data_IF_381250873192
#
_entry.id   IF_381250873192
#
_cell.length_a   1.000
_cell.length_b   1.000
_cell.length_c   1.000
_cell.angle_alpha   90.00
_cell.angle_beta   90.00
_cell.angle_gamma   90.00
#
_symmetry.space_group_name_H-M   'P 1'
#
loop_
_entity.id
_entity.type
_entity.pdbx_description
1 polymer ?
2 non-polymer ?
3 non-polymer ?
4 non-polymer ?
5 water ?
#
# COMPACT_ATOMS: atom_id res chain seq x y z
N UNK A 16 23.20 12.03 -20.22
CA UNK A 16 22.59 12.04 -18.85
C UNK A 16 22.05 10.67 -18.47
N UNK A 17 22.91 9.82 -17.86
CA UNK A 17 22.45 8.48 -17.46
C UNK A 17 21.47 8.61 -16.29
N UNK A 18 20.65 7.58 -16.10
CA UNK A 18 19.66 7.63 -15.05
C UNK A 18 19.39 6.27 -14.41
N UNK A 19 19.05 6.26 -13.11
CA UNK A 19 18.76 5.00 -12.43
C UNK A 19 17.38 4.48 -12.80
N UNK A 20 16.58 5.36 -13.42
CA UNK A 20 15.23 4.99 -13.82
C UNK A 20 15.08 4.80 -15.33
N UNK A 21 13.97 4.19 -15.70
CA UNK A 21 13.60 3.99 -17.10
C UNK A 21 12.09 4.23 -17.13
N UNK A 22 11.63 5.10 -18.02
CA UNK A 22 10.20 5.40 -18.09
C UNK A 22 9.44 4.63 -19.15
N UNK A 23 8.13 4.50 -18.96
CA UNK A 23 7.28 3.80 -19.91
C UNK A 23 5.91 4.44 -20.01
N UNK A 24 5.30 4.36 -21.20
CA UNK A 24 3.93 4.84 -21.36
C UNK A 24 3.16 3.53 -21.35
N UNK A 25 1.84 3.57 -21.22
CA UNK A 25 1.10 2.31 -21.15
C UNK A 25 1.40 1.35 -22.31
N UNK A 26 1.53 1.90 -23.52
CA UNK A 26 1.81 1.11 -24.71
C UNK A 26 3.09 0.26 -24.54
N UNK A 27 4.19 0.91 -24.18
CA UNK A 27 5.48 0.22 -24.00
C UNK A 27 5.44 -0.76 -22.84
N UNK A 28 4.68 -0.41 -21.79
CA UNK A 28 4.60 -1.26 -20.63
C UNK A 28 3.74 -2.50 -20.83
N UNK A 29 2.66 -2.38 -21.60
CA UNK A 29 1.79 -3.54 -21.81
C UNK A 29 2.48 -4.66 -22.58
N UNK A 30 3.42 -4.29 -23.44
CA UNK A 30 4.15 -5.27 -24.25
C UNK A 30 4.98 -6.21 -23.41
N UNK A 31 5.27 -5.81 -22.17
CA UNK A 31 6.08 -6.65 -21.32
C UNK A 31 5.26 -7.69 -20.58
N UNK A 32 3.97 -7.77 -20.92
CA UNK A 32 3.09 -8.75 -20.28
C UNK A 32 3.50 -10.15 -20.70
N UNK A 33 3.99 -10.26 -21.93
CA UNK A 33 4.38 -11.55 -22.49
C UNK A 33 3.13 -12.43 -22.38
N UNK A 34 3.29 -13.68 -21.95
CA UNK A 34 2.13 -14.54 -21.85
C UNK A 34 1.65 -14.78 -20.43
N UNK A 35 1.68 -13.73 -19.61
CA UNK A 35 1.21 -13.87 -18.24
C UNK A 35 -0.30 -13.99 -18.31
N UNK A 36 -0.86 -15.04 -17.72
CA UNK A 36 -2.30 -15.29 -17.71
C UNK A 36 -3.08 -14.41 -16.73
N UNK A 37 -4.30 -14.07 -17.12
CA UNK A 37 -5.19 -13.25 -16.28
C UNK A 37 -6.11 -14.17 -15.48
N UNK A 38 -5.85 -14.29 -14.18
CA UNK A 38 -6.64 -15.16 -13.31
C UNK A 38 -7.63 -14.37 -12.47
N UNK A 39 -8.15 -13.27 -13.01
CA UNK A 39 -9.09 -12.45 -12.26
C UNK A 39 -10.33 -12.12 -13.08
N UNK A 40 -11.51 -12.37 -12.51
CA UNK A 40 -12.78 -12.11 -13.18
C UNK A 40 -13.27 -10.69 -12.90
N UNK A 41 -14.28 -10.27 -13.64
CA UNK A 41 -14.86 -8.95 -13.47
C UNK A 41 -15.41 -8.82 -12.04
N UNK A 42 -16.13 -9.84 -11.58
CA UNK A 42 -16.69 -9.82 -10.25
C UNK A 42 -15.60 -9.68 -9.18
N UNK A 43 -14.66 -10.61 -9.17
CA UNK A 43 -13.57 -10.60 -8.20
C UNK A 43 -12.88 -9.25 -8.13
N UNK A 44 -12.64 -8.64 -9.29
CA UNK A 44 -12.02 -7.33 -9.35
C UNK A 44 -12.83 -6.31 -8.59
N UNK A 45 -14.14 -6.36 -8.78
CA UNK A 45 -15.07 -5.47 -8.13
C UNK A 45 -14.94 -5.47 -6.61
N UNK A 46 -14.93 -6.65 -6.01
CA UNK A 46 -14.82 -6.73 -4.57
C UNK A 46 -13.45 -6.33 -4.06
N UNK A 47 -12.61 -5.82 -4.96
CA UNK A 47 -11.27 -5.40 -4.57
C UNK A 47 -11.08 -3.90 -4.71
N UNK A 48 -11.88 -3.27 -5.55
CA UNK A 48 -11.74 -1.83 -5.79
C UNK A 48 -12.50 -0.98 -4.78
N UNK A 49 -11.98 0.22 -4.54
CA UNK A 49 -12.62 1.12 -3.61
C UNK A 49 -13.48 2.18 -4.27
N UNK A 50 -14.34 2.77 -3.47
CA UNK A 50 -15.24 3.80 -3.97
C UNK A 50 -14.46 4.83 -4.77
N UNK A 51 -14.91 5.09 -5.99
CA UNK A 51 -14.24 6.08 -6.82
C UNK A 51 -13.22 5.50 -7.78
N UNK A 52 -12.66 4.34 -7.45
CA UNK A 52 -11.68 3.69 -8.31
C UNK A 52 -12.26 3.29 -9.66
N UNK A 53 -11.51 3.54 -10.74
CA UNK A 53 -11.95 3.24 -12.11
C UNK A 53 -11.23 2.06 -12.72
N UNK A 54 -10.57 1.27 -11.89
CA UNK A 54 -9.80 0.14 -12.37
C UNK A 54 -10.65 -0.97 -13.02
N UNK A 55 -10.29 -1.34 -14.25
CA UNK A 55 -10.99 -2.40 -14.98
C UNK A 55 -10.02 -3.50 -15.39
N UNK A 56 -10.57 -4.62 -15.85
CA UNK A 56 -9.74 -5.74 -16.28
C UNK A 56 -8.71 -5.37 -17.34
N UNK A 57 -9.02 -4.38 -18.17
CA UNK A 57 -8.04 -4.01 -19.18
C UNK A 57 -6.79 -3.44 -18.51
N UNK A 58 -6.98 -2.54 -17.53
CA UNK A 58 -5.85 -1.96 -16.82
C UNK A 58 -5.07 -3.04 -16.07
N UNK A 59 -5.77 -4.06 -15.59
CA UNK A 59 -5.11 -5.16 -14.90
C UNK A 59 -4.25 -5.97 -15.86
N UNK A 60 -4.67 -6.04 -17.12
CA UNK A 60 -3.93 -6.80 -18.13
C UNK A 60 -2.71 -6.04 -18.66
N UNK A 61 -2.92 -4.78 -19.03
CA UNK A 61 -1.85 -3.97 -19.57
C UNK A 61 -0.89 -3.42 -18.53
N UNK A 62 -1.28 -3.43 -17.25
CA UNK A 62 -0.41 -2.88 -16.22
C UNK A 62 -0.06 -3.78 -15.06
N UNK A 63 -1.05 -4.40 -14.46
CA UNK A 63 -0.78 -5.26 -13.32
C UNK A 63 -0.14 -6.60 -13.68
N UNK A 64 -0.33 -7.05 -14.91
CA UNK A 64 0.23 -8.34 -15.32
C UNK A 64 1.74 -8.28 -15.51
N UNK A 65 2.24 -7.24 -16.21
CA UNK A 65 3.68 -7.12 -16.41
C UNK A 65 4.34 -7.07 -15.03
N UNK A 66 3.79 -6.21 -14.18
CA UNK A 66 4.25 -6.02 -12.81
C UNK A 66 4.31 -7.34 -12.06
N UNK A 67 3.29 -8.16 -12.26
CA UNK A 67 3.24 -9.45 -11.61
C UNK A 67 4.37 -10.32 -12.13
N UNK A 68 4.76 -10.10 -13.38
CA UNK A 68 5.85 -10.85 -14.01
C UNK A 68 7.16 -10.38 -13.40
N UNK A 69 7.41 -9.09 -13.48
CA UNK A 69 8.61 -8.50 -12.92
C UNK A 69 8.80 -8.93 -11.48
N UNK A 70 7.72 -8.99 -10.71
CA UNK A 70 7.85 -9.37 -9.32
C UNK A 70 8.28 -10.82 -9.18
N UNK A 71 7.74 -11.69 -10.02
CA UNK A 71 8.10 -13.09 -9.94
C UNK A 71 9.52 -13.36 -10.42
N UNK A 72 10.00 -12.54 -11.35
CA UNK A 72 11.35 -12.69 -11.84
C UNK A 72 12.30 -12.30 -10.71
N UNK A 73 11.92 -11.30 -9.92
CA UNK A 73 12.75 -10.84 -8.82
C UNK A 73 12.63 -11.63 -7.51
N UNK A 74 11.53 -12.37 -7.32
CA UNK A 74 11.40 -13.16 -6.09
C UNK A 74 12.46 -14.26 -6.07
N UNK A 75 12.71 -14.84 -7.25
CA UNK A 75 13.71 -15.90 -7.36
C UNK A 75 15.11 -15.31 -7.17
N UNK A 76 15.40 -14.25 -7.92
CA UNK A 76 16.69 -13.57 -7.85
C UNK A 76 16.98 -13.03 -6.46
N UNK A 77 15.95 -12.55 -5.77
CA UNK A 77 16.14 -12.01 -4.44
C UNK A 77 16.51 -13.13 -3.47
N UNK A 78 16.10 -14.35 -3.78
CA UNK A 78 16.41 -15.49 -2.91
C UNK A 78 17.88 -15.90 -3.01
N UNK A 79 18.46 -15.77 -4.20
CA UNK A 79 19.86 -16.11 -4.41
C UNK A 79 20.69 -15.25 -3.46
N UNK A 80 20.28 -13.99 -3.35
CA UNK A 80 20.96 -13.02 -2.52
C UNK A 80 21.01 -13.41 -1.03
N UNK A 81 19.92 -13.95 -0.50
CA UNK A 81 19.91 -14.38 0.90
C UNK A 81 20.60 -15.73 1.00
N UNK A 82 20.52 -16.50 -0.07
CA UNK A 82 21.15 -17.81 -0.10
C UNK A 82 22.64 -17.62 0.08
N UNK A 83 23.19 -16.63 -0.62
CA UNK A 83 24.61 -16.33 -0.57
C UNK A 83 25.07 -16.10 0.86
N UNK A 84 24.38 -15.20 1.55
CA UNK A 84 24.71 -14.87 2.93
C UNK A 84 24.57 -16.07 3.85
N UNK A 85 23.69 -16.99 3.47
CA UNK A 85 23.48 -18.18 4.27
C UNK A 85 24.69 -19.10 4.06
N UNK A 86 25.10 -19.22 2.80
CA UNK A 86 26.24 -20.06 2.47
C UNK A 86 27.44 -19.50 3.21
N UNK A 87 27.74 -18.23 2.98
CA UNK A 87 28.86 -17.56 3.63
C UNK A 87 28.92 -17.93 5.10
N UNK A 88 27.77 -17.84 5.76
CA UNK A 88 27.68 -18.13 7.19
C UNK A 88 27.72 -19.62 7.52
N UNK A 89 27.73 -20.47 6.50
CA UNK A 89 27.75 -21.91 6.74
C UNK A 89 26.49 -22.33 7.47
N UNK A 90 25.35 -21.79 7.05
CA UNK A 90 24.07 -22.09 7.67
C UNK A 90 23.39 -23.25 6.95
N UNK A 91 22.45 -23.93 7.64
CA UNK A 91 21.70 -25.06 7.12
C UNK A 91 21.44 -25.07 5.60
N UNK A 92 20.19 -24.83 5.19
CA UNK A 92 19.82 -24.84 3.77
C UNK A 92 18.56 -24.03 3.43
N UNK A 93 17.71 -23.79 4.44
CA UNK A 93 16.46 -23.06 4.26
C UNK A 93 15.44 -24.00 3.63
N UNK A 94 14.53 -24.53 4.44
CA UNK A 94 13.49 -25.43 3.94
C UNK A 94 12.79 -24.70 2.80
N UNK A 95 12.73 -25.34 1.61
CA UNK A 95 12.07 -24.74 0.44
C UNK A 95 10.61 -24.38 0.72
N UNK A 96 10.09 -24.96 1.80
CA UNK A 96 8.71 -24.73 2.22
C UNK A 96 8.72 -23.54 3.20
N UNK A 97 9.88 -22.91 3.32
CA UNK A 97 10.09 -21.78 4.21
C UNK A 97 11.30 -20.94 3.82
N UNK A 98 11.25 -20.27 2.65
CA UNK A 98 12.38 -19.44 2.23
C UNK A 98 12.20 -18.08 2.89
N UNK A 99 13.04 -17.12 2.54
CA UNK A 99 12.91 -15.80 3.13
C UNK A 99 11.80 -15.04 2.40
N UNK A 100 10.76 -14.63 3.13
CA UNK A 100 9.60 -13.90 2.64
C UNK A 100 9.94 -12.64 1.85
N UNK A 101 9.29 -12.48 0.71
CA UNK A 101 9.50 -11.33 -0.17
C UNK A 101 8.57 -10.22 0.30
N UNK A 102 9.15 -9.13 0.80
CA UNK A 102 8.35 -8.01 1.31
C UNK A 102 8.10 -6.93 0.26
N UNK A 103 6.85 -6.51 0.11
CA UNK A 103 6.54 -5.48 -0.86
C UNK A 103 5.85 -4.29 -0.23
N UNK A 104 6.37 -3.10 -0.51
CA UNK A 104 5.79 -1.89 0.03
C UNK A 104 4.98 -1.16 -1.01
N UNK A 105 3.77 -0.72 -0.64
CA UNK A 105 2.91 0.05 -1.53
C UNK A 105 2.64 1.37 -0.82
N UNK A 106 3.06 2.47 -1.43
CA UNK A 106 2.90 3.79 -0.82
C UNK A 106 2.17 4.76 -1.72
N UNK A 107 1.86 5.91 -1.16
CA UNK A 107 1.16 6.94 -1.90
C UNK A 107 0.25 7.71 -0.97
N UNK A 108 -0.34 8.77 -1.48
CA UNK A 108 -1.23 9.61 -0.70
C UNK A 108 -2.58 8.98 -0.40
N UNK A 109 -3.27 9.60 0.55
CA UNK A 109 -4.60 9.16 0.90
C UNK A 109 -5.39 9.37 -0.38
N UNK A 110 -6.40 8.54 -0.62
CA UNK A 110 -7.26 8.65 -1.79
C UNK A 110 -6.66 8.50 -3.18
N UNK A 111 -5.41 8.07 -3.30
CA UNK A 111 -4.82 7.93 -4.63
C UNK A 111 -5.10 6.55 -5.23
N UNK A 112 -5.69 5.66 -4.45
CA UNK A 112 -6.01 4.34 -4.95
C UNK A 112 -5.07 3.23 -4.51
N UNK A 113 -4.03 3.56 -3.77
CA UNK A 113 -3.06 2.55 -3.35
C UNK A 113 -3.67 1.32 -2.66
N UNK A 114 -4.71 1.50 -1.85
CA UNK A 114 -5.26 0.29 -1.20
C UNK A 114 -5.80 -0.69 -2.22
N UNK A 115 -6.37 -0.20 -3.30
CA UNK A 115 -6.87 -1.06 -4.37
C UNK A 115 -5.69 -1.73 -5.04
N UNK A 116 -4.70 -0.93 -5.41
CA UNK A 116 -3.50 -1.43 -6.05
C UNK A 116 -2.94 -2.58 -5.22
N UNK A 117 -2.90 -2.41 -3.91
CA UNK A 117 -2.35 -3.46 -3.07
C UNK A 117 -3.23 -4.70 -3.11
N UNK A 118 -4.53 -4.51 -2.93
CA UNK A 118 -5.46 -5.65 -2.93
C UNK A 118 -5.45 -6.42 -4.23
N UNK A 119 -5.32 -5.71 -5.33
CA UNK A 119 -5.31 -6.35 -6.63
C UNK A 119 -4.03 -7.14 -6.79
N UNK A 120 -2.91 -6.57 -6.36
CA UNK A 120 -1.62 -7.21 -6.46
C UNK A 120 -1.60 -8.51 -5.67
N UNK A 121 -2.21 -8.50 -4.48
CA UNK A 121 -2.25 -9.70 -3.65
C UNK A 121 -3.04 -10.78 -4.37
N UNK A 122 -4.07 -10.35 -5.08
CA UNK A 122 -4.93 -11.27 -5.80
C UNK A 122 -4.16 -11.93 -6.94
N UNK A 123 -3.41 -11.14 -7.69
CA UNK A 123 -2.64 -11.67 -8.80
C UNK A 123 -1.53 -12.62 -8.35
N UNK A 124 -0.82 -12.25 -7.29
CA UNK A 124 0.27 -13.11 -6.82
C UNK A 124 -0.21 -14.36 -6.12
N UNK A 125 -1.43 -14.34 -5.59
CA UNK A 125 -1.96 -15.53 -4.92
C UNK A 125 -2.35 -16.58 -5.95
N UNK A 126 -2.71 -16.10 -7.13
CA UNK A 126 -3.10 -17.00 -8.20
C UNK A 126 -1.93 -17.39 -9.08
N UNK A 127 -0.72 -17.21 -8.57
CA UNK A 127 0.45 -17.61 -9.34
C UNK A 127 0.57 -19.11 -9.12
N UNK A 128 1.18 -19.81 -10.06
CA UNK A 128 1.32 -21.26 -10.00
C UNK A 128 1.32 -21.99 -8.66
N UNK A 129 2.47 -22.09 -8.00
CA UNK A 129 2.49 -22.84 -6.75
C UNK A 129 1.61 -22.33 -5.60
N UNK A 130 0.72 -21.39 -5.90
CA UNK A 130 -0.18 -20.83 -4.89
C UNK A 130 0.56 -20.40 -3.63
N UNK A 131 1.21 -19.22 -3.68
CA UNK A 131 1.98 -18.65 -2.58
C UNK A 131 1.09 -18.09 -1.49
N UNK A 132 1.56 -18.11 -0.24
CA UNK A 132 0.78 -17.54 0.86
C UNK A 132 1.11 -16.04 0.81
N UNK A 133 0.25 -15.26 0.15
CA UNK A 133 0.45 -13.83 0.01
C UNK A 133 -0.41 -13.01 0.98
N UNK A 134 0.20 -12.56 2.07
CA UNK A 134 -0.54 -11.76 3.05
C UNK A 134 -0.47 -10.28 2.74
N UNK A 135 -1.44 -9.51 3.24
CA UNK A 135 -1.48 -8.07 3.05
C UNK A 135 -1.77 -7.37 4.37
N UNK A 136 -0.99 -6.35 4.67
CA UNK A 136 -1.17 -5.60 5.91
C UNK A 136 -1.09 -4.10 5.67
N UNK A 137 -2.08 -3.39 6.19
CA UNK A 137 -2.15 -1.95 6.06
C UNK A 137 -1.58 -1.38 7.35
N UNK A 138 -0.84 -0.27 7.24
CA UNK A 138 -0.25 0.33 8.43
C UNK A 138 -1.30 0.97 9.32
N UNK A 139 -2.55 0.92 8.87
CA UNK A 139 -3.69 1.43 9.61
C UNK A 139 -3.59 0.98 11.05
N UNK A 140 -3.43 -0.34 11.20
CA UNK A 140 -3.35 -0.98 12.49
C UNK A 140 -2.20 -0.57 13.39
N UNK A 141 -1.21 0.11 12.84
CA UNK A 141 -0.09 0.55 13.65
C UNK A 141 -0.21 2.01 14.08
N UNK A 142 -1.40 2.57 13.95
CA UNK A 142 -1.63 3.94 14.39
C UNK A 142 -1.83 3.88 15.90
N UNK A 143 -1.44 4.92 16.62
CA UNK A 143 -1.63 4.91 18.06
C UNK A 143 -3.12 5.06 18.33
N UNK A 144 -3.63 4.43 19.39
CA UNK A 144 -5.05 4.53 19.73
C UNK A 144 -5.39 6.00 19.91
N UNK A 145 -6.63 6.38 19.66
CA UNK A 145 -7.04 7.76 19.82
C UNK A 145 -6.65 8.35 21.17
N UNK A 146 -6.81 7.55 22.22
CA UNK A 146 -6.46 8.01 23.57
C UNK A 146 -5.00 8.42 23.60
N UNK A 147 -4.15 7.56 23.04
CA UNK A 147 -2.71 7.82 23.00
C UNK A 147 -2.40 9.01 22.09
N UNK A 148 -3.19 9.18 21.03
CA UNK A 148 -2.97 10.30 20.13
C UNK A 148 -3.32 11.60 20.85
N UNK A 149 -4.44 11.61 21.55
CA UNK A 149 -4.84 12.82 22.29
C UNK A 149 -3.73 13.18 23.27
N UNK A 150 -3.18 12.16 23.93
CA UNK A 150 -2.13 12.36 24.89
C UNK A 150 -0.99 13.13 24.25
N UNK A 151 -0.56 12.70 23.07
CA UNK A 151 0.55 13.34 22.36
C UNK A 151 0.06 14.54 21.56
N UNK A 152 -1.20 14.89 21.75
CA UNK A 152 -1.81 16.01 21.04
C UNK A 152 -1.71 15.79 19.54
N UNK A 153 -1.95 14.55 19.11
CA UNK A 153 -1.84 14.21 17.70
C UNK A 153 -3.14 13.87 16.98
N UNK A 154 -4.29 14.04 17.63
CA UNK A 154 -5.56 13.70 16.98
C UNK A 154 -5.82 14.34 15.62
N UNK A 155 -5.04 15.35 15.27
CA UNK A 155 -5.21 16.02 13.99
C UNK A 155 -3.97 15.81 13.16
N UNK A 156 -3.32 14.68 13.39
CA UNK A 156 -2.11 14.35 12.65
C UNK A 156 -2.10 12.88 12.22
N UNK A 157 -3.29 12.27 12.23
CA UNK A 157 -3.39 10.88 11.82
C UNK A 157 -2.88 10.69 10.39
N UNK A 158 -1.83 9.90 10.25
CA UNK A 158 -1.27 9.68 8.93
C UNK A 158 0.14 10.21 8.88
N UNK A 159 0.43 11.17 9.75
CA UNK A 159 1.78 11.68 9.80
C UNK A 159 2.64 10.60 10.47
N UNK A 160 3.91 10.51 10.08
CA UNK A 160 4.85 9.53 10.62
C UNK A 160 4.76 9.37 12.12
N UNK A 161 4.64 10.48 12.84
CA UNK A 161 4.59 10.45 14.29
C UNK A 161 3.30 9.89 14.90
N UNK A 162 2.27 9.64 14.10
CA UNK A 162 1.04 9.12 14.68
C UNK A 162 0.99 7.59 14.62
N UNK A 163 2.08 6.98 14.17
CA UNK A 163 2.17 5.52 14.09
C UNK A 163 3.15 4.97 15.13
N UNK A 164 2.90 3.75 15.59
CA UNK A 164 3.82 3.11 16.53
C UNK A 164 4.87 2.48 15.62
N UNK A 165 5.78 3.30 15.12
CA UNK A 165 6.84 2.88 14.22
C UNK A 165 7.67 1.71 14.74
N UNK A 166 7.97 1.71 16.04
CA UNK A 166 8.77 0.63 16.59
C UNK A 166 8.04 -0.71 16.47
N UNK A 167 6.75 -0.72 16.80
CA UNK A 167 5.98 -1.96 16.72
C UNK A 167 5.90 -2.44 15.28
N UNK A 168 5.68 -1.48 14.37
CA UNK A 168 5.56 -1.77 12.96
C UNK A 168 6.80 -2.49 12.44
N UNK A 169 7.95 -1.93 12.77
CA UNK A 169 9.25 -2.48 12.37
C UNK A 169 9.43 -3.84 13.05
N UNK A 170 9.05 -3.94 14.32
CA UNK A 170 9.17 -5.22 15.02
C UNK A 170 8.40 -6.29 14.24
N UNK A 171 7.19 -5.96 13.82
CA UNK A 171 6.33 -6.86 13.07
C UNK A 171 6.96 -7.36 11.76
N UNK A 172 7.37 -6.44 10.90
CA UNK A 172 7.95 -6.82 9.62
C UNK A 172 9.27 -7.56 9.79
N UNK A 173 10.03 -7.17 10.80
CA UNK A 173 11.30 -7.84 11.01
C UNK A 173 11.00 -9.27 11.40
N UNK A 174 10.01 -9.44 12.25
CA UNK A 174 9.59 -10.77 12.68
C UNK A 174 9.24 -11.67 11.49
N UNK A 175 8.35 -11.19 10.63
CA UNK A 175 7.95 -11.99 9.48
C UNK A 175 9.09 -12.27 8.52
N UNK A 176 9.84 -11.25 8.15
CA UNK A 176 10.93 -11.45 7.21
C UNK A 176 12.04 -12.31 7.75
N UNK A 177 12.21 -12.34 9.08
CA UNK A 177 13.25 -13.15 9.69
C UNK A 177 12.82 -14.62 9.89
N UNK A 178 11.72 -15.00 9.26
CA UNK A 178 11.25 -16.38 9.34
C UNK A 178 10.40 -16.81 10.51
N UNK A 179 9.90 -15.89 11.33
CA UNK A 179 9.07 -16.29 12.47
C UNK A 179 7.83 -17.05 11.97
N UNK A 180 7.29 -17.93 12.82
CA UNK A 180 6.10 -18.71 12.46
C UNK A 180 4.88 -17.85 12.33
N UNK A 181 4.66 -16.98 13.31
CA UNK A 181 3.52 -16.08 13.27
C UNK A 181 3.91 -14.73 13.89
N UNK A 182 3.19 -13.69 13.48
CA UNK A 182 3.42 -12.35 13.98
C UNK A 182 2.07 -11.64 14.03
N UNK A 183 1.81 -10.88 15.09
CA UNK A 183 0.53 -10.19 15.21
C UNK A 183 0.60 -8.70 14.89
N UNK A 184 -0.53 -8.17 14.42
CA UNK A 184 -0.62 -6.76 14.09
C UNK A 184 -1.98 -6.25 14.56
N UNK A 185 -2.02 -5.05 15.17
CA UNK A 185 -3.30 -4.50 15.64
C UNK A 185 -4.20 -4.21 14.45
N UNK A 186 -5.49 -4.11 14.69
CA UNK A 186 -6.43 -3.85 13.64
C UNK A 186 -7.11 -2.52 13.87
N UNK A 187 -7.20 -1.71 12.82
CA UNK A 187 -7.82 -0.41 12.93
C UNK A 187 -9.25 -0.43 12.39
N UNK A 188 -10.13 0.31 13.04
CA UNK A 188 -11.51 0.37 12.59
C UNK A 188 -11.78 1.72 11.92
N UNK A 189 -12.23 1.69 10.67
CA UNK A 189 -12.52 2.92 9.95
C UNK A 189 -13.88 3.41 10.40
N UNK A 190 -14.73 2.47 10.81
CA UNK A 190 -16.07 2.78 11.28
C UNK A 190 -15.97 3.57 12.58
N UNK A 191 -15.13 3.09 13.50
CA UNK A 191 -14.98 3.77 14.78
C UNK A 191 -13.82 4.76 14.80
N UNK A 192 -12.99 4.76 13.76
CA UNK A 192 -11.91 5.73 13.68
C UNK A 192 -10.89 5.55 14.83
N UNK A 193 -10.72 4.32 15.28
CA UNK A 193 -9.80 4.04 16.37
C UNK A 193 -9.34 2.59 16.29
N UNK A 194 -8.32 2.24 17.05
CA UNK A 194 -7.81 0.88 17.08
C UNK A 194 -8.86 0.04 17.80
N UNK A 195 -9.03 -1.20 17.34
CA UNK A 195 -10.01 -2.11 17.93
C UNK A 195 -9.42 -2.90 19.09
N UNK A 196 -9.97 -2.70 20.29
CA UNK A 196 -9.47 -3.41 21.47
C UNK A 196 -9.46 -4.92 21.28
N UNK A 197 -8.31 -5.55 21.54
CA UNK A 197 -8.18 -7.00 21.43
C UNK A 197 -8.13 -7.64 20.06
N UNK A 198 -8.29 -6.86 19.00
CA UNK A 198 -8.26 -7.39 17.65
C UNK A 198 -6.86 -7.53 17.09
N UNK A 199 -6.61 -8.63 16.39
CA UNK A 199 -5.29 -8.83 15.82
C UNK A 199 -5.34 -9.59 14.49
N UNK A 200 -4.40 -9.26 13.60
CA UNK A 200 -4.30 -9.92 12.30
C UNK A 200 -3.08 -10.80 12.43
N UNK A 201 -3.25 -12.11 12.31
CA UNK A 201 -2.11 -12.99 12.43
C UNK A 201 -1.55 -13.34 11.07
N UNK A 202 -0.24 -13.23 10.93
CA UNK A 202 0.44 -13.53 9.68
C UNK A 202 1.39 -14.68 9.93
N UNK A 203 1.19 -15.77 9.20
CA UNK A 203 2.01 -16.96 9.39
C UNK A 203 2.94 -17.26 8.21
N UNK A 204 4.23 -17.04 8.45
CA UNK A 204 5.26 -17.27 7.46
C UNK A 204 4.78 -17.22 6.01
N UNK A 205 4.34 -16.05 5.54
CA UNK A 205 3.87 -15.97 4.16
C UNK A 205 5.07 -16.12 3.24
N UNK A 206 4.82 -16.24 1.95
CA UNK A 206 5.90 -16.35 0.99
C UNK A 206 6.13 -14.92 0.52
N UNK A 207 5.07 -14.14 0.60
CA UNK A 207 5.09 -12.75 0.20
C UNK A 207 4.21 -11.97 1.16
N UNK A 208 4.69 -10.79 1.55
CA UNK A 208 3.93 -9.94 2.45
C UNK A 208 3.89 -8.57 1.82
N UNK A 209 2.68 -8.04 1.64
CA UNK A 209 2.55 -6.71 1.09
C UNK A 209 2.17 -5.77 2.20
N UNK A 210 2.91 -4.66 2.29
CA UNK A 210 2.66 -3.66 3.31
C UNK A 210 2.20 -2.37 2.65
N UNK A 211 0.98 -1.95 2.96
CA UNK A 211 0.41 -0.76 2.36
C UNK A 211 0.20 0.34 3.38
N UNK A 212 0.70 1.53 3.06
CA UNK A 212 0.57 2.65 3.96
C UNK A 212 1.11 3.94 3.36
N UNK A 213 0.76 5.06 3.99
CA UNK A 213 1.19 6.38 3.53
C UNK A 213 2.69 6.59 3.48
N UNK A 214 3.37 6.37 4.60
CA UNK A 214 4.81 6.59 4.65
C UNK A 214 5.72 5.38 4.71
N UNK A 215 5.21 4.20 4.37
CA UNK A 215 6.04 3.00 4.44
C UNK A 215 7.38 3.12 3.72
N UNK A 216 7.49 4.07 2.79
CA UNK A 216 8.76 4.23 2.08
C UNK A 216 9.71 5.19 2.77
N UNK A 217 9.28 5.72 3.91
CA UNK A 217 10.08 6.66 4.66
C UNK A 217 11.38 6.08 5.19
N UNK A 218 12.38 6.95 5.28
CA UNK A 218 13.70 6.58 5.76
C UNK A 218 14.12 7.44 6.95
N UNK A 219 15.05 6.95 7.75
CA UNK A 219 15.47 7.73 8.92
C UNK A 219 16.74 7.33 9.66
N UNK A 220 16.90 7.83 10.89
CA UNK A 220 18.02 7.60 11.80
C UNK A 220 18.04 6.18 12.35
N UNK A 221 17.07 5.38 11.95
CA UNK A 221 17.02 4.01 12.44
C UNK A 221 16.63 3.13 11.28
N UNK A 222 16.89 1.83 11.39
CA UNK A 222 16.52 0.93 10.30
C UNK A 222 14.99 0.90 10.29
N UNK A 223 14.40 1.10 9.11
CA UNK A 223 12.94 1.13 9.01
C UNK A 223 12.43 0.08 8.06
N UNK A 224 11.10 -0.07 7.96
CA UNK A 224 10.55 -1.08 7.07
C UNK A 224 10.91 -0.86 5.61
N UNK A 225 11.22 0.37 5.22
CA UNK A 225 11.60 0.62 3.84
C UNK A 225 12.91 -0.12 3.55
N UNK A 226 13.75 -0.28 4.57
CA UNK A 226 15.03 -0.97 4.44
C UNK A 226 14.85 -2.48 4.30
N UNK A 227 13.66 -2.98 4.59
CA UNK A 227 13.39 -4.40 4.47
C UNK A 227 12.60 -4.76 3.21
N UNK A 228 12.11 -3.74 2.50
CA UNK A 228 11.36 -3.99 1.28
C UNK A 228 12.24 -4.60 0.19
N UNK A 229 11.74 -5.62 -0.50
CA UNK A 229 12.49 -6.24 -1.59
C UNK A 229 12.02 -5.62 -2.90
N UNK A 230 10.89 -4.94 -2.83
CA UNK A 230 10.29 -4.27 -3.97
C UNK A 230 9.24 -3.29 -3.45
N UNK A 231 9.15 -2.12 -4.07
CA UNK A 231 8.19 -1.13 -3.60
C UNK A 231 7.44 -0.43 -4.73
N UNK A 232 6.20 -0.06 -4.43
CA UNK A 232 5.33 0.62 -5.36
C UNK A 232 4.90 1.96 -4.79
N UNK A 233 4.82 2.96 -5.65
CA UNK A 233 4.36 4.27 -5.24
C UNK A 233 3.27 4.71 -6.25
N UNK A 234 2.02 4.75 -5.81
CA UNK A 234 0.92 5.17 -6.66
C UNK A 234 0.93 6.70 -6.63
N UNK A 235 1.01 7.31 -7.81
CA UNK A 235 1.12 8.76 -7.90
C UNK A 235 0.08 9.44 -8.80
N UNK A 236 -0.06 10.75 -8.62
CA UNK A 236 -0.98 11.54 -9.42
C UNK A 236 -0.74 13.00 -9.08
N UNK A 237 -1.14 13.90 -9.98
CA UNK A 237 -0.95 15.32 -9.69
C UNK A 237 -1.70 15.59 -8.38
N UNK A 238 -1.11 16.39 -7.51
CA UNK A 238 -1.74 16.67 -6.24
C UNK A 238 -3.17 17.20 -6.34
N UNK A 239 -3.40 18.13 -7.26
CA UNK A 239 -4.74 18.71 -7.41
C UNK A 239 -5.78 17.66 -7.75
N UNK A 240 -5.42 16.67 -8.55
CA UNK A 240 -6.37 15.64 -8.91
C UNK A 240 -6.71 14.80 -7.70
N UNK A 241 -5.70 14.52 -6.88
CA UNK A 241 -5.92 13.72 -5.69
C UNK A 241 -6.88 14.43 -4.74
N UNK A 242 -6.77 15.76 -4.66
CA UNK A 242 -7.68 16.49 -3.77
C UNK A 242 -9.10 16.32 -4.29
N UNK A 243 -9.26 16.36 -5.61
CA UNK A 243 -10.59 16.22 -6.17
C UNK A 243 -11.12 14.82 -5.88
N UNK A 244 -10.26 13.82 -5.99
CA UNK A 244 -10.70 12.47 -5.72
C UNK A 244 -11.10 12.37 -4.26
N UNK A 245 -10.30 13.01 -3.41
CA UNK A 245 -10.56 12.99 -1.98
C UNK A 245 -11.90 13.62 -1.65
N UNK A 246 -12.12 14.85 -2.13
CA UNK A 246 -13.35 15.57 -1.88
C UNK A 246 -14.54 14.79 -2.41
N UNK A 247 -14.42 14.38 -3.66
CA UNK A 247 -15.48 13.62 -4.32
C UNK A 247 -15.83 12.38 -3.51
N UNK A 248 -14.82 11.62 -3.10
CA UNK A 248 -15.05 10.42 -2.35
C UNK A 248 -15.68 10.73 -1.00
N UNK A 249 -15.36 11.90 -0.47
CA UNK A 249 -15.92 12.32 0.81
C UNK A 249 -17.43 12.48 0.64
N UNK A 250 -17.83 13.23 -0.38
CA UNK A 250 -19.25 13.45 -0.61
C UNK A 250 -19.99 12.13 -0.83
N UNK A 251 -19.39 11.25 -1.61
CA UNK A 251 -20.01 9.96 -1.90
C UNK A 251 -20.21 9.11 -0.65
N UNK A 252 -19.35 9.30 0.34
CA UNK A 252 -19.45 8.51 1.56
C UNK A 252 -20.60 8.93 2.48
N UNK A 253 -21.26 10.04 2.15
CA UNK A 253 -22.38 10.50 2.94
C UNK A 253 -23.49 9.46 2.88
N UNK A 254 -23.54 8.72 1.77
CA UNK A 254 -24.55 7.69 1.59
C UNK A 254 -24.02 6.26 1.69
N UNK A 255 -22.76 6.11 2.08
CA UNK A 255 -22.20 4.77 2.27
C UNK A 255 -21.74 4.68 3.73
N UNK A 256 -20.46 4.88 3.98
CA UNK A 256 -19.93 4.79 5.34
C UNK A 256 -20.47 5.79 6.37
N UNK A 257 -20.69 7.03 5.98
CA UNK A 257 -21.19 8.00 6.94
C UNK A 257 -22.64 7.78 7.29
N UNK A 258 -23.36 7.08 6.41
CA UNK A 258 -24.78 6.82 6.61
C UNK A 258 -25.03 5.97 7.84
N UNK A 259 -24.06 5.11 8.12
CA UNK A 259 -24.11 4.20 9.27
C UNK A 259 -24.13 5.04 10.55
N UNK A 260 -25.19 4.92 11.35
CA UNK A 260 -25.27 5.68 12.60
C UNK A 260 -24.16 5.37 13.60
N UNK A 261 -23.49 4.23 13.42
CA UNK A 261 -22.39 3.84 14.30
C UNK A 261 -21.11 4.59 13.91
N UNK A 262 -21.08 5.08 12.67
CA UNK A 262 -19.93 5.79 12.15
C UNK A 262 -19.54 7.03 12.93
N UNK A 263 -18.26 7.11 13.26
CA UNK A 263 -17.72 8.25 13.98
C UNK A 263 -17.98 9.55 13.22
N UNK A 264 -18.12 9.45 11.90
CA UNK A 264 -18.37 10.63 11.08
C UNK A 264 -19.81 10.73 10.62
N UNK A 265 -20.72 10.04 11.30
CA UNK A 265 -22.12 10.08 10.93
C UNK A 265 -22.68 11.50 10.76
N UNK A 266 -22.18 12.45 11.53
CA UNK A 266 -22.69 13.81 11.41
C UNK A 266 -22.45 14.40 10.03
N UNK A 267 -21.55 13.80 9.27
CA UNK A 267 -21.25 14.29 7.93
C UNK A 267 -22.28 13.89 6.89
N UNK A 268 -23.04 12.85 7.18
CA UNK A 268 -24.05 12.35 6.25
C UNK A 268 -25.09 13.39 5.87
N UNK A 269 -25.47 14.24 6.81
CA UNK A 269 -26.50 15.25 6.55
C UNK A 269 -25.99 16.56 5.96
N UNK A 270 -24.71 16.59 5.58
CA UNK A 270 -24.13 17.80 5.00
C UNK A 270 -24.62 17.96 3.58
N UNK A 271 -24.64 19.21 3.11
CA UNK A 271 -25.04 19.51 1.75
C UNK A 271 -23.78 19.35 0.92
N UNK A 272 -23.94 19.20 -0.39
CA UNK A 272 -22.78 19.07 -1.24
C UNK A 272 -21.81 20.18 -0.86
N UNK A 273 -22.34 21.40 -0.80
CA UNK A 273 -21.54 22.57 -0.44
C UNK A 273 -20.88 22.46 0.92
N UNK A 274 -21.66 22.15 1.95
CA UNK A 274 -21.11 22.04 3.28
C UNK A 274 -20.02 20.97 3.34
N UNK A 275 -20.29 19.82 2.71
CA UNK A 275 -19.36 18.71 2.70
C UNK A 275 -18.10 19.05 1.96
N UNK A 276 -18.22 19.78 0.85
CA UNK A 276 -17.04 20.17 0.09
C UNK A 276 -16.15 21.04 0.95
N UNK A 277 -16.76 21.95 1.70
CA UNK A 277 -16.00 22.84 2.56
C UNK A 277 -15.28 22.02 3.60
N UNK A 278 -15.98 21.05 4.17
CA UNK A 278 -15.38 20.19 5.18
C UNK A 278 -14.23 19.36 4.62
N UNK A 279 -14.45 18.71 3.47
CA UNK A 279 -13.42 17.88 2.88
C UNK A 279 -12.15 18.67 2.60
N UNK A 280 -12.32 19.83 1.97
CA UNK A 280 -11.19 20.69 1.66
C UNK A 280 -10.41 21.12 2.88
N UNK A 281 -11.12 21.39 3.98
CA UNK A 281 -10.41 21.81 5.16
C UNK A 281 -9.52 20.69 5.65
N UNK A 282 -10.06 19.47 5.66
CA UNK A 282 -9.28 18.32 6.11
C UNK A 282 -8.09 18.12 5.18
N UNK A 283 -8.33 18.23 3.88
CA UNK A 283 -7.25 18.08 2.92
C UNK A 283 -6.18 19.15 3.14
N UNK A 284 -6.63 20.38 3.31
CA UNK A 284 -5.75 21.51 3.52
C UNK A 284 -4.90 21.41 4.78
N UNK A 285 -5.52 20.97 5.86
CA UNK A 285 -4.81 20.91 7.13
C UNK A 285 -4.09 19.61 7.47
N UNK A 286 -4.52 18.50 6.91
CA UNK A 286 -3.90 17.22 7.25
C UNK A 286 -3.25 16.45 6.10
N UNK A 287 -4.06 16.08 5.12
CA UNK A 287 -3.60 15.27 4.01
C UNK A 287 -2.66 15.89 2.98
N UNK A 288 -2.86 17.16 2.65
CA UNK A 288 -1.96 17.77 1.69
C UNK A 288 -0.58 17.92 2.33
N UNK A 289 -0.52 18.53 3.54
CA UNK A 289 0.76 18.73 4.24
C UNK A 289 1.54 17.42 4.35
N UNK A 290 0.87 16.37 4.80
CA UNK A 290 1.54 15.09 4.96
C UNK A 290 2.03 14.56 3.61
N UNK A 291 1.26 14.80 2.56
CA UNK A 291 1.64 14.32 1.23
C UNK A 291 2.88 15.06 0.75
N UNK A 292 2.87 16.37 0.93
CA UNK A 292 3.98 17.21 0.52
C UNK A 292 5.24 17.06 1.39
N UNK A 293 5.07 17.06 2.71
CA UNK A 293 6.19 16.95 3.62
C UNK A 293 6.76 15.56 3.82
N UNK A 294 5.91 14.55 3.87
CA UNK A 294 6.40 13.20 4.13
C UNK A 294 6.29 12.14 3.06
N UNK A 295 5.16 12.08 2.37
CA UNK A 295 4.97 11.04 1.37
C UNK A 295 5.75 11.23 0.07
N UNK A 296 5.57 12.36 -0.58
CA UNK A 296 6.25 12.65 -1.84
C UNK A 296 7.78 12.60 -1.78
N UNK A 297 8.37 12.97 -0.64
CA UNK A 297 9.83 12.90 -0.63
C UNK A 297 10.35 11.47 -0.72
N UNK A 298 9.48 10.50 -0.46
CA UNK A 298 9.90 9.09 -0.53
C UNK A 298 9.72 8.48 -1.92
N UNK A 299 9.09 9.22 -2.83
CA UNK A 299 8.85 8.70 -4.16
C UNK A 299 10.08 8.29 -4.95
N UNK A 300 11.16 9.08 -4.88
CA UNK A 300 12.37 8.71 -5.63
C UNK A 300 12.90 7.31 -5.35
N UNK A 301 12.66 6.79 -4.15
CA UNK A 301 13.18 5.48 -3.79
C UNK A 301 12.36 4.26 -4.22
N UNK A 302 11.13 4.48 -4.67
CA UNK A 302 10.28 3.36 -5.07
C UNK A 302 10.74 2.64 -6.32
N UNK A 303 10.71 1.31 -6.26
CA UNK A 303 11.10 0.47 -7.39
C UNK A 303 10.27 0.87 -8.62
N UNK A 304 8.96 0.96 -8.44
CA UNK A 304 8.06 1.31 -9.56
C UNK A 304 6.99 2.31 -9.15
N UNK A 305 6.90 3.40 -9.90
CA UNK A 305 5.90 4.42 -9.64
C UNK A 305 4.78 4.30 -10.68
N UNK A 306 3.53 4.26 -10.22
CA UNK A 306 2.40 4.16 -11.14
C UNK A 306 1.76 5.54 -11.20
N UNK A 307 1.83 6.20 -12.35
CA UNK A 307 1.24 7.53 -12.49
C UNK A 307 -0.17 7.50 -13.07
N UNK A 308 -1.10 8.17 -12.40
CA UNK A 308 -2.49 8.23 -12.85
C UNK A 308 -2.92 9.61 -13.33
N UNK A 309 -3.67 9.64 -14.43
CA UNK A 309 -4.17 10.89 -14.95
C UNK A 309 -5.43 11.25 -14.17
N UNK A 310 -5.94 12.45 -14.38
CA UNK A 310 -7.14 12.93 -13.71
C UNK A 310 -8.30 11.92 -13.72
N UNK A 311 -8.29 11.01 -14.69
CA UNK A 311 -9.34 9.99 -14.80
C UNK A 311 -9.07 8.74 -13.97
N UNK A 312 -7.96 8.75 -13.21
CA UNK A 312 -7.57 7.61 -12.38
C UNK A 312 -6.78 6.58 -13.17
N UNK A 313 -6.71 6.78 -14.48
CA UNK A 313 -6.02 5.84 -15.36
C UNK A 313 -4.49 5.88 -15.29
N UNK A 314 -3.87 4.72 -15.13
CA UNK A 314 -2.42 4.64 -15.07
C UNK A 314 -1.91 4.68 -16.50
N UNK A 315 -1.33 5.81 -16.89
CA UNK A 315 -0.83 5.97 -18.25
C UNK A 315 0.68 6.23 -18.36
N UNK A 316 1.38 6.14 -17.24
CA UNK A 316 2.83 6.35 -17.24
C UNK A 316 3.46 5.61 -16.07
N UNK A 317 4.61 4.96 -16.32
CA UNK A 317 5.30 4.23 -15.26
C UNK A 317 6.79 4.52 -15.24
N UNK A 318 7.38 4.54 -14.04
CA UNK A 318 8.80 4.77 -13.89
C UNK A 318 9.41 3.64 -13.07
N UNK A 319 10.33 2.91 -13.69
CA UNK A 319 10.97 1.79 -13.03
C UNK A 319 12.41 2.12 -12.63
N UNK A 320 12.83 1.59 -11.49
CA UNK A 320 14.19 1.78 -11.04
C UNK A 320 14.94 0.60 -11.59
N UNK A 321 15.91 0.85 -12.46
CA UNK A 321 16.69 -0.25 -12.99
C UNK A 321 17.96 -0.33 -12.15
N UNK A 322 18.22 0.75 -11.41
CA UNK A 322 19.36 0.84 -10.50
C UNK A 322 18.88 1.29 -9.12
#
# INVERSE_FOLDING_TARGET
MGSSHHHHHHMSRLSEPSPYVEFDRRQWRALRMSTPLALTEEELVGLRGLGEQIDLLEVEEVYLPLARLIHLQVAARQRLFAATAEFLGEPQQNPDRPVPFIIGVAGSVAVGKSTTARVLQALLARWDHHPRVDLVTTDGFLYPNAELQRRNLMHRKGFPESYNRRALMRFVTSVKSGSDYACAPVYSHLHYDIIPGAEQVVRHPDILILEGLNVLQTGPTLMVSDLFDFSLYVDARIEDIEQWYVSRFLAMRTTAFADPESHFHHYAAFSDSQAVVAAREIWRTINRPNLVENILPTRPRATLVLRKDADHSINRLRLRKL
#
